data_IF_022103930065
#
_entry.id   IF_022103930065
#
_cell.length_a   1.000
_cell.length_b   1.000
_cell.length_c   1.000
_cell.angle_alpha   90.00
_cell.angle_beta   90.00
_cell.angle_gamma   90.00
#
_symmetry.space_group_name_H-M   'P 1'
#
loop_
_entity.id
_entity.type
_entity.pdbx_description
1 polymer ?
#
# COMPACT_ATOMS: atom_id res chain seq x y z
N UNK A 1 -0.05 -21.41 -8.05
CA UNK A 1 -1.14 -20.81 -7.06
C UNK A 1 -0.76 -20.14 -6.00
N UNK A 2 -1.31 -18.59 -5.70
CA UNK A 2 -0.58 -17.45 -5.02
C UNK A 2 -1.22 -18.34 -3.32
N UNK A 3 -0.17 -18.38 -2.06
CA UNK A 3 0.20 -18.70 -1.52
C UNK A 3 0.50 -17.20 -0.38
N UNK A 4 -0.90 -17.08 0.42
CA UNK A 4 -0.80 -15.98 1.42
C UNK A 4 0.38 -15.91 2.48
N UNK A 5 0.88 -17.26 2.98
CA UNK A 5 1.75 -17.36 3.85
C UNK A 5 3.30 -17.13 2.91
N UNK A 6 3.10 -17.52 2.09
CA UNK A 6 4.62 -17.38 1.28
C UNK A 6 4.83 -15.60 1.08
N UNK A 7 3.61 -15.16 0.35
CA UNK A 7 4.02 -13.76 0.83
C UNK A 7 4.54 -13.11 1.37
N UNK A 8 3.80 -13.38 3.02
CA UNK A 8 3.82 -12.49 3.72
C UNK A 8 5.74 -12.81 4.51
N UNK A 9 5.97 -13.74 4.03
CA UNK A 9 7.14 -14.74 4.45
C UNK A 9 8.49 -13.70 3.62
N UNK A 10 8.29 -13.46 2.55
CA UNK A 10 8.52 -12.61 1.04
C UNK A 10 8.95 -11.29 1.61
N UNK A 11 7.85 -10.41 2.15
CA UNK A 11 7.87 -9.18 2.73
C UNK A 11 8.97 -9.15 3.80
N UNK A 12 8.75 -10.45 4.57
CA UNK A 12 9.77 -10.13 5.90
C UNK A 12 11.23 -10.26 5.70
N UNK A 13 11.10 -11.61 4.57
CA UNK A 13 12.73 -10.92 4.20
C UNK A 13 13.31 -10.33 3.31
N UNK A 14 12.64 -9.76 2.35
CA UNK A 14 12.54 -8.39 1.82
C UNK A 14 12.98 -7.31 3.24
N UNK A 15 12.12 -6.55 3.86
CA UNK A 15 12.50 -5.91 5.13
C UNK A 15 13.34 -6.46 6.27
N UNK A 16 14.01 -7.52 6.60
CA UNK A 16 13.98 -8.07 7.52
C UNK A 16 12.97 -7.63 9.00
N UNK A 17 11.55 -7.07 8.93
CA UNK A 17 10.73 -6.63 9.79
C UNK A 17 10.16 -7.93 9.81
N UNK A 18 9.45 -8.27 10.79
CA UNK A 18 8.01 -9.25 11.24
C UNK A 18 6.86 -8.06 12.10
N UNK A 19 6.86 -6.71 12.61
CA UNK A 19 5.60 -6.43 13.57
C UNK A 19 4.69 -6.23 12.00
N UNK A 20 3.67 -6.17 12.05
CA UNK A 20 2.77 -6.06 11.16
C UNK A 20 1.70 -5.14 12.05
N UNK A 21 2.22 -4.92 13.13
CA UNK A 21 1.14 -3.78 13.94
C UNK A 21 -0.21 -4.94 14.58
N UNK A 22 -1.18 -4.42 13.76
CA UNK A 22 -2.78 -5.65 13.52
C UNK A 22 -2.99 -6.39 12.42
N UNK A 23 -3.59 -7.18 12.61
CA UNK A 23 -4.08 -8.06 12.03
C UNK A 23 -5.43 -7.90 11.23
N UNK A 24 -6.34 -7.11 10.80
CA UNK A 24 -7.17 -6.82 10.67
C UNK A 24 -7.51 -6.81 8.72
N UNK A 25 -6.00 -6.62 8.17
CA UNK A 25 -5.42 -6.87 6.63
C UNK A 25 -5.63 -8.32 6.26
N UNK A 26 -5.12 -9.61 7.01
CA UNK A 26 -5.31 -10.94 6.66
C UNK A 26 -6.51 -11.36 6.30
N UNK A 27 -7.16 -11.24 6.64
CA UNK A 27 -8.83 -11.98 6.70
C UNK A 27 -9.52 -10.96 4.82
N UNK A 28 -9.19 -9.37 4.73
CA UNK A 28 -9.19 -9.47 3.14
C UNK A 28 -7.75 -9.65 2.51
N UNK A 29 -6.70 -9.64 2.83
CA UNK A 29 -5.58 -10.46 1.61
C UNK A 29 -5.99 -11.97 1.23
N UNK A 30 -6.72 -12.78 2.58
CA UNK A 30 -6.58 -13.98 2.13
C UNK A 30 -8.35 -14.05 0.81
N UNK A 31 -8.77 -13.46 1.10
CA UNK A 31 -9.78 -13.60 -0.12
C UNK A 31 -9.76 -13.44 -1.13
N UNK A 32 -8.66 -11.87 -0.93
CA UNK A 32 -8.05 -11.25 -2.43
C UNK A 32 -7.50 -12.34 -3.33
N UNK A 33 -6.56 -13.09 -2.49
CA UNK A 33 -5.79 -14.13 -2.98
C UNK A 33 -6.45 -15.50 -3.30
N UNK A 34 -7.62 -15.73 -2.60
CA UNK A 34 -8.92 -16.78 -3.00
C UNK A 34 -9.39 -16.36 -4.44
N UNK A 35 -9.96 -15.42 -4.39
CA UNK A 35 -10.57 -14.61 -5.49
C UNK A 35 -9.19 -14.77 -6.85
N UNK A 36 -8.64 -13.99 -6.67
CA UNK A 36 -7.11 -13.83 -7.64
C UNK A 36 -7.10 -15.61 -8.02
N UNK A 37 -6.40 -16.62 -7.41
CA UNK A 37 -6.46 -18.20 -7.65
C UNK A 37 -7.88 -18.58 -8.43
N UNK A 38 -8.95 -18.16 -8.04
CA UNK A 38 -10.27 -19.07 -8.66
C UNK A 38 -10.71 -18.45 -9.85
N UNK A 39 -10.86 -16.86 -10.09
CA UNK A 39 -11.57 -16.63 -11.09
C UNK A 39 -10.72 -15.95 -12.18
N UNK A 40 -9.27 -14.92 -11.65
CA UNK A 40 -8.72 -14.00 -12.58
C UNK A 40 -8.05 -14.20 -13.62
N UNK A 41 -8.11 -15.74 -13.78
CA UNK A 41 -7.76 -16.13 -15.40
C UNK A 41 -6.32 -15.74 -15.95
N UNK A 42 -5.18 -15.47 -14.69
CA UNK A 42 -4.11 -14.61 -15.03
C UNK A 42 -3.18 -15.37 -16.65
N UNK A 43 -2.93 -14.76 -17.33
CA UNK A 43 -1.82 -14.79 -18.45
C UNK A 43 -0.81 -15.16 -17.46
N UNK A 44 0.53 -15.71 -18.08
CA UNK A 44 1.75 -16.58 -17.89
C UNK A 44 2.26 -14.83 -17.34
N UNK A 45 2.44 -13.54 -17.77
CA UNK A 45 2.91 -12.49 -17.43
C UNK A 45 2.27 -11.79 -16.03
N UNK A 46 0.89 -11.76 -16.32
CA UNK A 46 0.04 -12.19 -14.42
C UNK A 46 0.64 -12.63 -13.62
N UNK A 47 0.64 -13.85 -13.77
CA UNK A 47 1.22 -15.27 -12.98
C UNK A 47 2.29 -15.01 -12.32
N UNK A 48 3.35 -14.19 -13.03
CA UNK A 48 4.64 -13.49 -12.62
C UNK A 48 4.33 -11.94 -11.98
N UNK A 49 3.66 -10.97 -12.27
CA UNK A 49 3.91 -9.79 -11.69
C UNK A 49 2.85 -9.77 -10.65
N UNK A 50 1.73 -10.15 -10.65
CA UNK A 50 0.92 -10.27 -9.33
C UNK A 50 1.11 -10.45 -8.18
N UNK A 51 1.71 -11.63 -7.53
CA UNK A 51 2.21 -11.83 -6.27
C UNK A 51 3.59 -10.83 -5.71
N UNK A 52 4.20 -10.16 -6.71
CA UNK A 52 5.37 -9.53 -6.60
C UNK A 52 5.15 -7.92 -6.38
N UNK A 53 3.82 -7.51 -6.79
CA UNK A 53 2.65 -6.42 -6.72
C UNK A 53 2.23 -6.71 -5.49
N UNK A 54 1.57 -7.76 -4.91
CA UNK A 54 1.44 -7.79 -3.48
C UNK A 54 2.38 -8.17 -2.36
N UNK A 55 3.50 -8.77 -2.86
CA UNK A 55 4.52 -8.90 -1.79
C UNK A 55 5.51 -7.08 -1.85
N UNK A 56 5.36 -6.16 -2.32
CA UNK A 56 5.64 -4.96 -2.45
C UNK A 56 4.58 -4.30 -1.73
N UNK A 57 2.97 -4.47 -1.66
CA UNK A 57 2.14 -3.58 -0.75
C UNK A 57 2.39 -4.41 0.69
N UNK A 58 3.03 -5.57 0.89
CA UNK A 58 3.09 -6.38 2.33
C UNK A 58 4.35 -5.87 2.88
N UNK A 59 5.38 -5.39 2.23
CA UNK A 59 6.74 -4.90 2.29
C UNK A 59 6.65 -3.46 2.98
N UNK A 60 5.46 -2.29 1.84
CA UNK A 60 5.35 -1.51 2.39
C UNK A 60 4.74 -0.70 4.00
N UNK A 61 3.75 -2.13 4.06
CA UNK A 61 3.18 -2.20 5.29
C UNK A 61 4.24 -1.84 6.55
N UNK A 62 5.12 -3.12 6.08
CA UNK A 62 6.39 -3.44 7.36
C UNK A 62 7.02 -2.41 7.58
N UNK A 63 7.33 -1.69 6.54
CA UNK A 63 8.07 -0.62 6.71
C UNK A 63 7.51 0.27 7.17
N UNK A 64 6.40 0.78 7.35
CA UNK A 64 5.39 1.75 7.92
C UNK A 64 4.89 1.84 9.33
N UNK A 65 5.53 0.33 9.72
CA UNK A 65 5.25 -0.40 10.75
C UNK A 65 6.34 -0.03 11.80
N UNK A 66 7.33 -0.50 10.88
CA UNK A 66 8.83 -0.27 11.81
C UNK A 66 9.17 1.39 11.68
N UNK A 67 8.63 2.43 11.08
CA UNK A 67 9.03 3.65 11.05
C UNK A 67 8.38 3.93 12.27
N UNK A 68 6.71 4.00 12.26
CA UNK A 68 5.88 4.40 13.42
C UNK A 68 6.78 3.87 14.97
N UNK A 69 7.18 2.78 15.12
CA UNK A 69 8.18 2.52 16.21
C UNK A 69 9.16 3.15 16.46
N UNK A 70 9.72 3.26 15.27
CA UNK A 70 11.28 4.50 15.84
C UNK A 70 11.05 5.79 16.37
N UNK A 71 9.86 6.39 15.41
CA UNK A 71 9.21 7.61 15.56
C UNK A 71 8.01 7.77 16.08
N UNK A 72 7.85 7.29 17.38
CA UNK A 72 6.80 6.94 18.06
C UNK A 72 5.87 8.92 18.20
N UNK A 73 6.91 9.65 18.30
CA UNK A 73 6.42 11.31 18.12
C UNK A 73 5.50 11.58 17.06
N UNK A 74 5.51 11.22 15.82
CA UNK A 74 4.28 10.71 14.75
C UNK A 74 2.80 10.81 15.03
N UNK A 75 2.93 9.98 16.31
CA UNK A 75 1.61 10.05 17.02
C UNK A 75 0.74 11.63 17.65
N UNK A 76 1.95 12.47 17.95
CA UNK A 76 1.39 14.24 18.07
C UNK A 76 1.37 14.80 17.03
N UNK A 77 1.71 14.46 15.86
CA UNK A 77 1.18 15.10 14.24
C UNK A 77 -0.78 15.51 14.51
N UNK A 78 -0.98 16.49 14.01
CA UNK A 78 -2.21 16.36 13.80
C UNK A 78 -2.64 16.73 12.42
N UNK A 79 -3.48 15.99 12.09
CA UNK A 79 -3.92 16.88 10.45
C UNK A 79 -5.56 16.88 10.33
N UNK A 80 -5.41 18.27 10.22
CA UNK A 80 -6.63 19.37 10.81
C UNK A 80 -7.65 19.34 10.22
N UNK A 81 -7.12 19.67 8.66
CA UNK A 81 -8.46 19.61 7.65
C UNK A 81 -7.52 18.77 6.10
N UNK A 82 -7.74 17.64 6.40
CA UNK A 82 -7.43 17.09 4.44
C UNK A 82 -8.51 16.88 3.64
N UNK A 83 -8.17 17.12 2.75
CA UNK A 83 -8.92 17.24 1.30
C UNK A 83 -9.08 16.10 1.01
N UNK A 84 -10.07 15.08 0.83
CA UNK A 84 -10.16 13.92 -0.17
C UNK A 84 -11.09 14.33 -1.31
N UNK A 85 -10.24 13.64 -2.10
CA UNK A 85 -10.69 13.94 -4.01
C UNK A 85 -11.56 12.62 -4.11
N UNK A 86 -12.65 12.37 -4.33
CA UNK A 86 -13.41 10.99 -4.52
C UNK A 86 -14.32 11.15 -6.06
N UNK A 87 -14.37 10.08 -6.30
CA UNK A 87 -14.95 10.23 -7.88
C UNK A 87 -14.49 9.00 -8.34
N UNK A 88 -15.59 8.97 -10.19
CA UNK A 88 -15.44 7.49 -10.90
C UNK A 88 -13.88 8.25 -11.33
N UNK A 89 -13.19 7.11 -12.12
CA UNK A 89 -12.01 6.97 -12.56
C UNK A 89 -12.25 7.69 -14.21
N UNK A 90 -11.41 8.62 -14.38
CA UNK A 90 -11.35 9.23 -15.63
C UNK A 90 -12.22 10.53 -15.87
N UNK A 91 -12.31 10.89 -14.81
CA UNK A 91 -13.43 12.76 -14.55
C UNK A 91 -12.50 13.74 -14.09
N UNK A 92 -11.05 13.33 -14.55
CA UNK A 92 -9.93 14.66 -14.20
C UNK A 92 -9.21 14.77 -12.91
N UNK A 93 -9.87 13.56 -12.25
CA UNK A 93 -9.17 13.93 -10.83
C UNK A 93 -7.42 13.97 -10.84
N UNK A 94 -6.96 13.27 -11.69
CA UNK A 94 -5.23 13.22 -11.76
C UNK A 94 -5.13 14.75 -11.81
N UNK A 95 -5.61 15.39 -13.01
CA UNK A 95 -4.91 16.77 -13.12
C UNK A 95 -5.62 17.92 -12.19
N UNK A 96 -6.63 17.42 -11.63
CA UNK A 96 -7.36 18.09 -10.29
C UNK A 96 -6.45 18.03 -8.81
N UNK A 97 -5.77 16.86 -8.92
CA UNK A 97 -4.92 16.82 -7.44
C UNK A 97 -3.71 17.17 -7.94
N UNK A 98 -3.04 17.07 -8.65
CA UNK A 98 -1.64 18.06 -9.84
C UNK A 98 -1.68 19.27 -9.17
N UNK A 99 -3.15 20.25 -9.69
CA UNK A 99 -3.28 21.48 -9.92
C UNK A 99 -3.31 22.07 -7.79
N UNK A 100 -3.94 21.18 -7.13
CA UNK A 100 -4.06 21.35 -6.15
C UNK A 100 -2.36 21.62 -5.54
N UNK A 101 -1.89 20.39 -5.78
CA UNK A 101 -0.75 20.50 -5.22
C UNK A 101 0.70 21.49 -5.66
N UNK A 102 0.35 22.63 -6.39
CA UNK A 102 0.82 23.30 -6.83
C UNK A 102 0.89 24.84 -5.38
N UNK A 103 -0.31 24.76 -4.63
CA UNK A 103 0.21 25.16 -4.06
C UNK A 103 0.79 24.78 -2.45
N UNK A 104 1.67 26.18 -2.16
CA UNK A 104 2.50 25.43 -1.47
C UNK A 104 2.48 25.18 0.61
N UNK A 105 1.33 25.60 0.15
CA UNK A 105 0.00 25.57 1.75
C UNK A 105 -0.41 24.20 1.56
N UNK A 106 -0.19 23.13 0.98
CA UNK A 106 -0.88 22.02 0.70
C UNK A 106 0.35 20.69 0.46
N UNK A 107 0.14 20.16 1.00
CA UNK A 107 0.82 18.96 1.29
C UNK A 107 -0.31 17.42 0.14
N UNK A 108 0.50 17.08 -0.84
CA UNK A 108 -0.30 16.00 -1.47
C UNK A 108 0.62 14.41 -1.50
N UNK A 109 0.17 13.49 -1.38
CA UNK A 109 0.91 12.22 -1.27
C UNK A 109 1.54 11.93 -2.93
N UNK A 110 3.31 11.99 -2.77
CA UNK A 110 3.67 12.15 -4.02
C UNK A 110 3.92 10.66 -4.22
N UNK A 111 3.79 10.25 -5.89
CA UNK A 111 4.38 8.39 -6.24
C UNK A 111 5.24 7.83 -5.44
N UNK A 112 6.27 8.43 -5.63
CA UNK A 112 7.71 7.55 -4.47
C UNK A 112 7.41 7.44 -3.09
N UNK A 113 6.87 8.56 -2.80
CA UNK A 113 6.56 8.38 -1.30
C UNK A 113 5.24 7.18 -0.83
N UNK A 114 4.41 6.71 -1.95
CA UNK A 114 3.43 5.67 -2.20
C UNK A 114 4.08 4.19 -2.29
N UNK A 115 5.20 4.45 -3.16
CA UNK A 115 5.83 3.11 -3.47
C UNK A 115 7.00 2.69 -2.87
N UNK A 116 7.42 3.87 -2.15
CA UNK A 116 8.91 3.54 -0.76
C UNK A 116 8.79 5.06 0.06
N UNK A 117 8.11 4.80 1.15
CA UNK A 117 8.17 5.42 2.29
C UNK A 117 9.46 6.24 2.90
N UNK A 118 10.35 5.08 2.92
CA UNK A 118 11.68 5.32 3.30
C UNK A 118 12.70 5.35 2.54
#
# INVERSE_FOLDING_TARGET
MIDPNALMNAAKERTGLSDWGNDWYLEPMHWLVDAINKESELTEVGAGALPEMLIAHLVNQLEVHGWYKRHPEIDEEEIVTPLFGIGLPRTGSTAFSHMMGLDPATRILRVWEQERHC
#
